data_IF_006135815911
#
_entry.id   IF_006135815911
#
_cell.length_a   1.000
_cell.length_b   1.000
_cell.length_c   1.000
_cell.angle_alpha   90.00
_cell.angle_beta   90.00
_cell.angle_gamma   90.00
#
_symmetry.space_group_name_H-M   'P 1'
#
loop_
_entity.id
_entity.type
_entity.pdbx_description
1 polymer ?
#
# COMPACT_ATOMS: atom_id res chain seq x y z
N UNK A 1 -0.43 -42.48 27.20
CA UNK A 1 -1.07 -41.64 26.63
C UNK A 1 -1.31 -40.35 27.20
N UNK A 2 -0.53 -39.20 27.09
CA UNK A 2 -0.57 -38.05 27.84
C UNK A 2 -1.36 -37.05 27.07
N UNK A 3 -2.55 -37.04 27.62
CA UNK A 3 -2.95 -35.97 27.14
C UNK A 3 -2.59 -34.62 26.54
N UNK A 4 -2.59 -33.23 25.63
CA UNK A 4 -2.33 -32.27 25.67
C UNK A 4 -3.98 -31.50 26.12
N UNK A 5 -3.61 -30.71 26.92
CA UNK A 5 -4.62 -29.56 27.46
C UNK A 5 -4.07 -28.07 26.45
N UNK A 6 -5.21 -27.86 25.97
CA UNK A 6 -5.16 -26.79 25.27
C UNK A 6 -4.90 -25.71 26.23
N UNK A 7 -3.94 -24.36 25.88
CA UNK A 7 -4.31 -23.27 26.63
C UNK A 7 -5.91 -22.68 26.48
N UNK A 8 -6.96 -21.71 27.74
CA UNK A 8 -7.78 -21.58 27.43
C UNK A 8 -8.04 -20.44 26.27
N UNK A 9 -8.93 -19.77 25.90
CA UNK A 9 -9.22 -18.80 25.01
C UNK A 9 -8.93 -17.35 25.57
N UNK A 10 -7.95 -16.76 25.10
CA UNK A 10 -8.19 -15.29 25.83
C UNK A 10 -9.22 -14.62 25.77
N UNK A 11 -9.80 -13.64 26.56
CA UNK A 11 -10.95 -13.09 26.86
C UNK A 11 -10.52 -11.66 25.86
N UNK A 12 -11.68 -10.88 25.27
CA UNK A 12 -11.44 -9.50 24.80
C UNK A 12 -11.09 -8.87 25.62
N UNK A 13 -9.92 -8.19 26.14
CA UNK A 13 -9.97 -7.17 27.18
C UNK A 13 -10.79 -6.07 26.87
N UNK A 14 -11.58 -6.11 28.22
CA UNK A 14 -12.66 -5.60 28.91
C UNK A 14 -12.14 -3.54 28.66
N UNK A 15 -12.96 -3.22 28.25
CA UNK A 15 -12.60 -1.69 28.34
C UNK A 15 -12.15 -1.30 30.00
N UNK A 16 -12.35 -2.48 31.05
CA UNK A 16 -12.49 -1.59 32.48
C UNK A 16 -11.03 -1.76 32.99
N UNK A 17 -9.88 -2.33 32.49
CA UNK A 17 -9.06 -2.62 32.96
C UNK A 17 -7.63 -1.93 32.42
N UNK A 18 -8.13 -0.57 32.07
CA UNK A 18 -7.55 0.58 31.81
C UNK A 18 -6.83 1.17 33.43
N UNK A 19 -5.39 0.83 33.19
CA UNK A 19 -5.09 1.93 34.25
C UNK A 19 -5.67 3.04 34.22
N UNK A 20 -5.73 3.50 35.84
CA UNK A 20 -6.57 4.87 36.23
C UNK A 20 -5.60 6.12 36.06
N UNK A 21 -5.07 6.65 35.61
CA UNK A 21 -3.82 7.55 35.20
C UNK A 21 -3.23 7.78 34.23
N UNK A 22 -3.29 7.20 33.50
CA UNK A 22 -2.71 7.77 32.08
C UNK A 22 -3.65 8.50 30.83
N UNK A 23 -2.88 10.05 30.22
CA UNK A 23 -3.56 10.61 29.71
C UNK A 23 -3.54 10.57 28.09
N UNK A 24 -4.73 10.41 26.94
CA UNK A 24 -4.43 10.35 25.85
C UNK A 24 -4.27 11.74 24.98
N UNK A 25 -3.25 12.25 24.57
CA UNK A 25 -2.71 12.86 24.19
C UNK A 25 -2.88 13.43 22.62
N UNK A 26 -3.29 14.48 22.34
CA UNK A 26 -4.17 15.21 21.10
C UNK A 26 -2.75 15.64 20.25
N UNK A 27 -2.29 15.39 19.09
CA UNK A 27 -0.81 15.82 18.87
C UNK A 27 -1.29 16.38 17.63
N UNK A 28 -1.50 17.65 17.19
CA UNK A 28 -1.64 18.51 15.72
C UNK A 28 -0.64 18.17 14.76
N UNK A 29 -0.67 17.41 14.07
CA UNK A 29 0.12 16.98 12.99
C UNK A 29 0.24 17.76 11.45
N UNK A 30 0.13 19.15 11.92
CA UNK A 30 0.12 19.67 10.64
C UNK A 30 -1.34 19.77 9.60
N UNK A 31 -1.51 20.92 8.53
CA UNK A 31 -2.95 21.02 8.05
C UNK A 31 -4.07 20.00 7.94
N UNK A 32 -4.48 20.42 9.13
CA UNK A 32 -6.09 19.21 9.38
C UNK A 32 -5.99 17.81 9.80
N UNK A 33 -5.00 17.32 10.33
CA UNK A 33 -5.36 15.68 10.89
C UNK A 33 -4.75 15.63 12.29
N UNK A 34 -5.58 15.79 13.49
CA UNK A 34 -5.42 14.96 14.12
C UNK A 34 -5.22 13.72 14.57
N UNK A 35 -3.60 13.42 15.51
CA UNK A 35 -3.40 12.26 15.49
C UNK A 35 -3.79 11.63 17.19
N UNK A 36 -4.46 10.87 17.58
CA UNK A 36 -4.52 10.32 19.04
C UNK A 36 -3.31 8.96 19.06
N UNK A 37 -2.55 9.38 20.21
CA UNK A 37 -1.79 8.54 20.61
C UNK A 37 -1.81 7.98 22.16
N UNK A 38 -1.19 7.20 22.18
CA UNK A 38 -1.08 6.16 23.03
C UNK A 38 0.33 5.91 23.60
N UNK A 39 0.90 6.32 24.50
CA UNK A 39 2.27 6.34 24.99
C UNK A 39 3.03 6.35 23.68
N UNK A 40 2.81 7.39 22.73
CA UNK A 40 3.60 7.60 21.51
C UNK A 40 3.80 6.24 20.61
N UNK A 41 2.40 5.24 20.44
CA UNK A 41 2.51 4.43 19.38
C UNK A 41 1.10 4.94 18.59
N UNK A 42 0.85 4.90 17.52
CA UNK A 42 -0.45 5.07 16.41
C UNK A 42 -0.85 4.20 16.67
N UNK A 43 -2.58 4.77 16.63
CA UNK A 43 -3.47 3.38 17.01
C UNK A 43 -3.63 2.26 15.62
N UNK A 44 -3.60 2.86 14.72
CA UNK A 44 -3.52 2.02 13.62
C UNK A 44 -2.61 0.70 13.46
N UNK A 45 -1.43 0.50 14.55
CA UNK A 45 -0.37 -0.58 14.68
C UNK A 45 -1.34 -1.38 15.13
N UNK A 46 -2.39 -1.20 16.36
CA UNK A 46 -3.01 -2.16 17.03
C UNK A 46 -4.40 -2.48 16.13
N UNK A 47 -4.71 -2.24 14.72
CA UNK A 47 -5.57 -2.36 14.03
C UNK A 47 -7.09 -1.41 14.70
N UNK A 48 -6.78 -0.12 15.44
CA UNK A 48 -7.92 0.02 16.00
C UNK A 48 -8.27 0.94 14.36
N UNK A 49 -9.66 1.47 13.43
CA UNK A 49 -9.77 2.02 12.77
C UNK A 49 -9.98 3.90 13.38
N UNK A 50 -9.04 4.54 12.54
CA UNK A 50 -9.69 5.77 13.07
C UNK A 50 -10.65 6.41 12.51
N UNK A 51 -11.69 7.27 13.34
CA UNK A 51 -12.67 7.19 12.44
C UNK A 51 -12.67 9.09 12.94
N UNK A 52 -13.13 9.63 11.49
CA UNK A 52 -13.33 11.23 11.54
C UNK A 52 -14.66 11.81 12.84
N UNK A 53 -14.91 12.87 12.87
CA UNK A 53 -15.61 13.65 14.35
C UNK A 53 -16.83 13.74 13.60
N UNK A 54 -17.21 12.79 12.65
CA UNK A 54 -18.23 12.56 11.71
C UNK A 54 -18.77 10.81 11.98
N UNK A 55 -18.06 10.05 12.29
CA UNK A 55 -18.04 8.62 12.54
C UNK A 55 -17.12 7.92 11.52
N UNK A 56 -16.95 8.46 10.04
CA UNK A 56 -16.48 7.97 9.05
C UNK A 56 -14.72 7.21 9.20
N UNK A 57 -14.70 6.22 8.87
CA UNK A 57 -13.60 5.61 8.93
C UNK A 57 -12.47 5.93 7.95
N UNK A 58 -11.43 6.82 8.11
CA UNK A 58 -10.30 7.57 7.65
C UNK A 58 -9.39 6.07 6.77
N UNK A 59 -9.43 6.32 5.90
CA UNK A 59 -9.10 5.61 5.02
C UNK A 59 -7.15 5.82 5.07
N UNK A 60 -6.57 4.93 5.23
CA UNK A 60 -5.47 5.10 5.91
C UNK A 60 -4.00 5.05 4.51
N UNK A 61 -3.68 6.51 4.66
CA UNK A 61 -2.96 7.08 3.81
C UNK A 61 -1.92 6.06 3.41
N UNK A 62 -1.15 6.29 1.60
CA UNK A 62 -0.17 4.94 1.47
C UNK A 62 0.99 4.73 1.93
N UNK A 63 1.18 3.51 2.71
CA UNK A 63 2.74 3.43 3.07
C UNK A 63 1.77 3.25 4.57
N UNK A 64 0.89 2.62 5.36
CA UNK A 64 0.88 2.25 6.41
C UNK A 64 0.85 1.41 6.91
N UNK A 65 1.00 0.99 8.51
CA UNK A 65 0.89 -0.07 9.10
C UNK A 65 -0.04 -1.49 8.17
N UNK A 66 0.69 -2.26 7.92
CA UNK A 66 -0.02 -3.31 7.17
C UNK A 66 0.38 -3.47 5.73
N UNK A 67 0.68 -2.81 5.43
CA UNK A 67 1.40 -2.57 3.48
C UNK A 67 2.81 -3.34 3.98
N UNK A 68 3.07 -4.13 2.58
CA UNK A 68 4.79 -4.55 2.19
C UNK A 68 4.92 -4.94 1.17
N UNK A 69 6.37 -4.37 1.34
CA UNK A 69 6.23 -4.85 -0.61
C UNK A 69 6.29 -6.68 -0.55
N UNK A 70 6.14 -6.74 -1.69
CA UNK A 70 6.40 -8.05 -2.12
C UNK A 70 6.33 -7.87 -4.05
N UNK A 71 7.28 -8.88 -4.39
CA UNK A 71 7.64 -8.98 -5.65
C UNK A 71 6.67 -9.93 -6.08
N UNK A 72 6.32 -9.52 -7.21
CA UNK A 72 4.94 -10.52 -8.06
C UNK A 72 5.30 -10.23 -9.51
N UNK A 73 4.88 -11.81 -9.56
CA UNK A 73 4.92 -12.10 -11.40
C UNK A 73 3.84 -11.82 -11.99
N UNK A 74 4.39 -10.52 -12.63
CA UNK A 74 3.27 -9.74 -13.79
C UNK A 74 3.78 -10.24 -15.13
N UNK A 75 3.04 -10.14 -16.02
CA UNK A 75 2.81 -10.31 -17.49
C UNK A 75 2.71 -9.23 -18.65
N UNK A 76 3.33 -8.30 -19.32
CA UNK A 76 3.30 -7.54 -20.17
C UNK A 76 2.00 -7.51 -20.66
N UNK A 77 1.29 -6.58 -21.16
CA UNK A 77 -0.02 -6.31 -21.68
C UNK A 77 -1.15 -7.29 -21.13
N UNK A 78 -1.31 -7.35 -19.93
CA UNK A 78 -1.92 -7.96 -19.01
C UNK A 78 -2.81 -7.58 -18.10
N UNK A 79 -4.51 -7.73 -18.43
CA UNK A 79 -4.92 -6.50 -17.50
C UNK A 79 -4.95 -7.45 -15.67
N UNK A 80 -4.86 -6.59 -14.71
CA UNK A 80 -4.72 -7.25 -13.23
C UNK A 80 -5.45 -6.02 -12.65
N UNK A 81 -6.76 -6.50 -11.95
CA UNK A 81 -7.69 -5.82 -11.06
C UNK A 81 -6.67 -5.11 -9.58
N UNK A 82 -6.98 -4.24 -8.98
CA UNK A 82 -6.79 -3.74 -8.17
C UNK A 82 -7.64 -4.37 -6.78
N UNK A 83 -8.08 -5.21 -6.30
CA UNK A 83 -9.00 -5.70 -5.36
C UNK A 83 -9.25 -5.40 -3.76
N UNK A 84 -7.67 -4.51 -3.27
CA UNK A 84 -7.41 -4.72 -2.33
C UNK A 84 -8.49 -3.57 -1.37
N UNK A 85 -9.43 -3.22 -1.81
CA UNK A 85 -10.26 -1.48 -1.81
C UNK A 85 -9.45 -0.82 -1.54
N UNK A 86 -8.18 -0.57 -1.79
CA UNK A 86 -7.19 0.57 -1.17
C UNK A 86 -6.22 0.90 -2.51
N UNK A 87 -5.79 1.79 -2.45
CA UNK A 87 -4.41 2.44 -3.31
C UNK A 87 -3.08 1.27 -3.38
N UNK A 88 -2.78 0.83 -4.42
CA UNK A 88 -1.94 0.47 -3.85
C UNK A 88 -0.32 0.96 -4.82
N UNK A 89 1.04 0.78 -4.33
CA UNK A 89 2.05 1.57 -5.34
C UNK A 89 2.86 0.19 -6.28
N UNK A 90 2.77 0.19 -7.51
CA UNK A 90 3.48 -0.65 -8.28
C UNK A 90 5.16 -0.18 -8.62
N UNK A 91 5.61 -0.91 -8.88
CA UNK A 91 6.95 -0.51 -9.29
C UNK A 91 7.64 -1.59 -10.09
N UNK A 92 8.51 -1.27 -11.28
CA UNK A 92 8.74 -2.13 -12.36
C UNK A 92 9.92 -1.34 -12.83
N UNK A 93 10.93 -2.32 -13.67
CA UNK A 93 11.66 -1.58 -14.10
C UNK A 93 11.67 -2.09 -16.45
N UNK A 94 12.07 -0.80 -16.85
CA UNK A 94 12.60 -1.25 -18.28
C UNK A 94 12.67 0.00 -18.73
N UNK A 95 12.68 -0.32 -20.36
CA UNK A 95 13.32 1.13 -21.17
C UNK A 95 11.89 1.44 -21.99
N UNK A 96 11.64 2.82 -21.72
CA UNK A 96 10.68 3.42 -22.34
C UNK A 96 9.52 2.75 -21.86
N UNK A 97 9.19 1.84 -20.59
CA UNK A 97 8.03 0.81 -20.44
C UNK A 97 7.00 1.70 -19.65
N UNK A 98 5.80 1.14 -19.63
CA UNK A 98 4.73 2.39 -19.01
C UNK A 98 3.35 1.56 -17.95
N UNK A 99 3.06 2.05 -17.43
CA UNK A 99 2.17 1.35 -16.37
C UNK A 99 0.53 2.28 -16.79
N UNK A 100 -0.39 1.36 -17.05
CA UNK A 100 -1.91 1.97 -17.44
C UNK A 100 -3.14 2.00 -16.44
N UNK A 101 -3.97 2.50 -15.98
CA UNK A 101 -4.93 2.33 -15.62
C UNK A 101 -6.39 2.08 -16.41
N UNK A 102 -7.67 1.71 -15.91
CA UNK A 102 -8.53 1.58 -16.88
C UNK A 102 -9.55 1.36 -15.48
N UNK A 103 -10.64 2.13 -16.14
CA UNK A 103 -11.80 1.34 -14.87
C UNK A 103 -12.50 0.40 -15.54
N UNK A 104 -12.60 -0.16 -16.37
CA UNK A 104 -13.43 -1.19 -17.95
C UNK A 104 -12.58 -2.23 -18.40
N UNK A 105 -11.26 -2.04 -18.20
CA UNK A 105 -10.36 -2.77 -19.53
C UNK A 105 -10.24 -2.34 -20.87
N UNK A 106 -10.82 -1.40 -21.14
CA UNK A 106 -11.09 -0.67 -22.70
C UNK A 106 -10.67 0.61 -23.04
N UNK A 107 -10.46 1.43 -22.48
CA UNK A 107 -10.36 2.96 -22.24
C UNK A 107 -9.07 2.92 -21.06
N UNK A 108 -7.97 3.37 -21.61
CA UNK A 108 -6.49 2.72 -20.49
C UNK A 108 -5.65 4.59 -20.79
N UNK A 109 -5.67 5.09 -19.62
CA UNK A 109 -4.59 6.55 -18.74
C UNK A 109 -3.23 5.73 -18.39
N UNK A 110 -2.24 6.37 -19.15
CA UNK A 110 -0.92 6.05 -18.68
C UNK A 110 -0.88 7.05 -17.65
N UNK A 111 -0.25 6.29 -16.20
CA UNK A 111 -0.17 6.94 -15.03
C UNK A 111 1.17 6.65 -13.94
N UNK A 112 2.10 5.91 -15.18
CA UNK A 112 3.27 6.31 -14.80
C UNK A 112 4.44 5.32 -15.94
N UNK A 113 5.57 5.98 -16.04
CA UNK A 113 6.76 5.66 -16.72
C UNK A 113 7.87 5.39 -16.47
N UNK A 114 8.55 3.94 -17.15
CA UNK A 114 10.02 4.28 -16.44
C UNK A 114 10.73 4.89 -17.84
N UNK A 115 11.76 5.79 -17.41
CA UNK A 115 12.64 6.21 -18.01
C UNK A 115 13.45 5.57 -19.20
N UNK A 116 14.13 5.89 -20.03
CA UNK A 116 14.96 4.76 -21.18
C UNK A 116 15.93 6.15 -21.58
N UNK A 117 16.53 5.62 -22.05
CA UNK A 117 18.16 7.06 -22.70
C UNK A 117 18.80 5.93 -24.26
N UNK A 118 19.14 6.51 -25.04
CA UNK A 118 20.24 5.90 -25.83
C UNK A 118 21.34 6.86 -25.89
N UNK A 119 22.47 6.40 -25.50
CA UNK A 119 23.87 7.22 -25.87
C UNK A 119 24.30 6.71 -26.67
N UNK A 120 24.42 7.05 -28.10
CA UNK A 120 25.65 7.00 -28.99
C UNK A 120 26.31 8.22 -29.09
N UNK A 121 28.10 7.83 -28.71
CA UNK A 121 28.73 7.99 -30.20
C UNK A 121 29.42 6.95 -30.44
N UNK A 122 29.87 6.25 -29.27
CA UNK A 122 30.91 4.87 -29.60
C UNK A 122 30.55 3.46 -29.11
N UNK A 123 29.32 3.02 -28.36
CA UNK A 123 28.90 1.94 -28.07
C UNK A 123 27.39 2.02 -27.71
N UNK A 124 26.20 1.06 -27.58
CA UNK A 124 24.97 1.57 -27.35
C UNK A 124 24.94 0.43 -25.64
N UNK A 125 24.90 1.58 -24.89
CA UNK A 125 24.68 1.26 -23.20
C UNK A 125 23.28 1.18 -23.10
N UNK A 126 22.26 0.11 -22.86
CA UNK A 126 20.44 0.52 -22.85
C UNK A 126 20.68 -0.05 -21.55
N UNK A 127 19.94 1.45 -20.47
CA UNK A 127 19.85 1.86 -19.40
C UNK A 127 18.63 1.47 -18.97
N UNK A 128 18.12 0.06 -18.47
CA UNK A 128 16.82 0.16 -17.78
C UNK A 128 16.35 1.20 -16.34
N UNK A 129 15.41 1.85 -16.73
CA UNK A 129 14.66 2.70 -15.56
C UNK A 129 13.58 1.84 -14.46
N UNK A 130 13.82 2.31 -13.48
CA UNK A 130 12.46 1.57 -12.24
C UNK A 130 11.87 2.99 -12.68
N UNK A 131 10.51 2.97 -13.23
CA UNK A 131 8.96 3.39 -12.55
C UNK A 131 8.69 3.05 -11.42
N UNK A 132 7.54 4.08 -11.07
CA UNK A 132 6.38 3.47 -9.95
C UNK A 132 5.05 4.12 -10.80
N UNK A 133 4.01 3.96 -10.08
CA UNK A 133 2.90 4.47 -9.94
C UNK A 133 1.78 3.96 -8.93
N UNK A 134 0.63 4.72 -8.58
CA UNK A 134 -0.15 4.71 -7.83
C UNK A 134 -1.22 4.18 -8.28
N UNK A 135 -1.99 3.14 -8.04
CA UNK A 135 -3.15 2.01 -8.74
C UNK A 135 -4.05 2.33 -7.68
N UNK A 136 -5.69 3.36 -8.20
CA UNK A 136 -6.20 3.63 -7.69
C UNK A 136 -7.63 2.26 -6.96
N UNK A 137 -7.91 2.02 -6.15
CA UNK A 137 -8.94 0.71 -5.83
C UNK A 137 -9.88 0.45 -6.89
N UNK A 138 -9.98 -0.72 -7.22
CA UNK A 138 -11.05 -1.22 -8.44
C UNK A 138 -10.55 -0.62 -9.72
N UNK A 139 -9.45 -0.63 -10.00
CA UNK A 139 -9.10 0.20 -11.01
C UNK A 139 -8.26 -1.23 -11.92
N UNK A 140 -8.99 -1.60 -13.04
CA UNK A 140 -7.28 -2.50 -13.84
C UNK A 140 -6.24 -1.86 -14.03
N UNK A 141 -5.17 -2.36 -14.28
CA UNK A 141 -3.66 -1.85 -14.82
C UNK A 141 -2.81 -3.09 -15.12
N UNK A 142 -2.48 -2.44 -16.47
CA UNK A 142 -1.52 -3.42 -16.94
C UNK A 142 -0.06 -2.63 -17.43
N UNK A 143 0.93 -3.51 -17.59
CA UNK A 143 2.24 -2.94 -18.22
C UNK A 143 2.89 -3.24 -19.16
N UNK A 144 3.47 -2.42 -20.06
CA UNK A 144 3.85 -2.58 -21.28
C UNK A 144 5.12 -3.45 -21.57
N UNK A 145 6.42 -2.68 -21.65
CA UNK A 145 7.64 -3.54 -21.88
C UNK A 145 8.41 -3.47 -20.86
N UNK A 146 8.05 -3.97 -19.29
CA UNK A 146 8.55 -4.08 -18.17
C UNK A 146 8.52 -5.06 -17.38
N UNK A 147 9.64 -5.28 -16.68
CA UNK A 147 10.48 -6.83 -15.91
C UNK A 147 10.43 -5.99 -14.81
N UNK A 148 10.58 -7.00 -13.56
CA UNK A 148 10.76 -6.91 -12.27
C UNK A 148 9.80 -6.02 -11.22
N UNK A 149 8.80 -6.28 -11.15
CA UNK A 149 7.74 -6.25 -10.54
C UNK A 149 7.67 -6.31 -9.24
N UNK A 150 7.06 -5.57 -8.29
CA UNK A 150 7.05 -4.92 -7.10
C UNK A 150 5.76 -4.15 -6.56
N UNK A 151 4.61 -5.08 -5.68
CA UNK A 151 3.68 -4.08 -5.15
C UNK A 151 3.54 -4.04 -3.74
N UNK A 152 3.44 -2.49 -3.36
CA UNK A 152 3.04 -2.26 -1.64
C UNK A 152 1.82 -2.59 -1.62
N UNK A 153 1.18 -3.57 -0.78
CA UNK A 153 0.03 -3.37 -0.28
C UNK A 153 -0.23 -4.39 0.75
N UNK A 154 -1.20 -4.91 1.23
CA UNK A 154 -1.51 -5.40 2.54
C UNK A 154 -1.76 -7.15 1.96
#
# INVERSE_FOLDING_TARGET
MSGFSAPPPSLPLSLADAPTGEELSLEHVGAGLAGIFWRGVKMLEFGMSLTDMNGNEIQAPLGMAGETWQSVSRSNNTNYHNTTGRPIVVTFTGNGANVRVSTDAANWVTVGASGGGTTSHTGTTIYQARGSAIIPPNHYYRFSSASDFAELRQ
#
